data_IF_282836231917
#
_entry.id   IF_282836231917
#
_cell.length_a   1.000
_cell.length_b   1.000
_cell.length_c   1.000
_cell.angle_alpha   90.00
_cell.angle_beta   90.00
_cell.angle_gamma   90.00
#
_symmetry.space_group_name_H-M   'P 1'
#
loop_
_entity.id
_entity.type
_entity.pdbx_description
1 polymer ?
#
# COMPACT_ATOMS: atom_id res chain seq x y z
N UNK A 1 -10.88 13.01 13.79
CA UNK A 1 -10.81 13.37 12.85
C UNK A 1 -12.23 11.78 12.89
N UNK A 2 -13.19 12.12 12.24
CA UNK A 2 -13.80 11.14 12.49
C UNK A 2 -13.56 10.48 10.92
N UNK A 3 -13.34 9.10 10.96
CA UNK A 3 -13.12 8.44 9.64
C UNK A 3 -14.35 7.58 8.79
N UNK A 4 -15.34 8.56 9.17
CA UNK A 4 -16.89 7.95 8.44
C UNK A 4 -17.04 8.93 7.75
N UNK A 5 -16.35 9.73 7.46
CA UNK A 5 -17.00 10.80 5.91
C UNK A 5 -17.14 10.54 4.52
N UNK A 6 -17.90 11.04 3.55
CA UNK A 6 -17.38 10.46 2.45
C UNK A 6 -16.26 11.31 2.16
N UNK A 7 -15.64 11.29 0.52
CA UNK A 7 -14.76 12.09 0.31
C UNK A 7 -14.95 13.48 0.08
N UNK A 8 -16.10 13.51 -0.44
CA UNK A 8 -16.84 15.24 -0.55
C UNK A 8 -16.77 15.59 0.51
N UNK A 9 -16.95 15.10 1.75
CA UNK A 9 -17.18 15.93 3.52
C UNK A 9 -15.79 15.96 3.51
N UNK A 10 -14.98 15.58 3.77
CA UNK A 10 -13.54 15.65 3.77
C UNK A 10 -12.93 16.94 2.57
N UNK A 11 -13.01 16.86 1.58
CA UNK A 11 -12.93 18.21 0.91
C UNK A 11 -13.63 19.42 0.96
N UNK A 12 -14.74 19.43 1.24
CA UNK A 12 -15.31 20.47 1.73
C UNK A 12 -14.64 21.05 3.31
N UNK A 13 -14.43 19.96 4.42
CA UNK A 13 -13.69 20.30 5.71
C UNK A 13 -12.22 21.22 5.26
N UNK A 14 -11.63 20.75 3.92
CA UNK A 14 -10.13 20.93 4.19
C UNK A 14 -9.80 22.34 3.15
N UNK A 15 -11.15 22.36 2.47
CA UNK A 15 -10.90 23.60 1.65
C UNK A 15 -12.02 24.78 1.63
N UNK A 16 -13.44 24.19 2.43
CA UNK A 16 -14.35 25.15 2.76
C UNK A 16 -15.01 25.36 1.52
N UNK A 17 -14.92 24.48 0.84
CA UNK A 17 -16.06 24.54 -0.56
C UNK A 17 -16.53 23.32 -0.87
N UNK A 18 -18.28 23.84 -0.89
CA UNK A 18 -18.67 22.47 -0.63
C UNK A 18 -18.69 22.03 -2.29
N UNK A 19 -19.01 20.64 -2.58
CA UNK A 19 -18.58 20.04 -3.49
C UNK A 19 -19.62 18.74 -3.78
N UNK A 20 -20.58 18.63 -4.73
CA UNK A 20 -21.19 17.51 -4.77
C UNK A 20 -20.74 16.16 -5.25
N UNK A 21 -20.75 14.65 -3.74
CA UNK A 21 -20.17 13.55 -4.45
C UNK A 21 -20.73 13.28 -6.10
N UNK A 22 -21.18 13.90 -7.03
CA UNK A 22 -21.68 13.38 -7.94
C UNK A 22 -20.62 14.12 -8.88
N UNK A 23 -19.93 15.13 -8.45
CA UNK A 23 -18.82 16.47 -9.40
C UNK A 23 -17.74 15.84 -8.91
N UNK A 24 -17.62 15.47 -7.46
CA UNK A 24 -16.11 15.42 -7.07
C UNK A 24 -16.05 13.90 -7.91
N UNK A 25 -16.91 12.75 -7.95
CA UNK A 25 -16.52 11.34 -8.92
C UNK A 25 -16.18 12.05 -10.16
N UNK A 26 -16.96 12.79 -10.67
CA UNK A 26 -16.90 12.70 -12.05
C UNK A 26 -15.21 13.86 -12.57
N UNK A 27 -14.97 14.52 -11.18
CA UNK A 27 -13.87 15.20 -12.00
C UNK A 27 -12.53 14.42 -11.65
N UNK A 28 -12.63 13.48 -10.87
CA UNK A 28 -11.82 12.23 -10.35
C UNK A 28 -11.24 11.85 -11.04
N UNK A 29 -12.35 11.13 -12.53
CA UNK A 29 -12.25 10.87 -13.35
C UNK A 29 -11.58 10.61 -14.26
N UNK A 30 -11.54 11.97 -14.54
CA UNK A 30 -11.02 12.84 -15.51
C UNK A 30 -9.29 12.98 -15.26
N UNK A 31 -8.88 12.53 -14.20
CA UNK A 31 -7.67 13.02 -13.67
C UNK A 31 -6.76 12.03 -14.35
N UNK A 32 -5.62 12.08 -14.86
CA UNK A 32 -4.76 11.27 -15.08
C UNK A 32 -4.04 10.90 -13.99
N UNK A 33 -4.01 9.74 -14.36
CA UNK A 33 -3.32 8.46 -13.23
C UNK A 33 -1.56 8.62 -13.10
N UNK A 34 -1.55 9.55 -13.87
CA UNK A 34 -0.25 10.35 -13.50
C UNK A 34 0.10 10.97 -12.49
N UNK A 35 -1.01 11.99 -12.63
CA UNK A 35 -1.46 12.59 -11.05
C UNK A 35 -0.75 11.69 -9.73
N UNK A 36 -1.62 11.07 -9.53
CA UNK A 36 -1.28 9.82 -8.29
C UNK A 36 -0.45 9.44 -8.62
N UNK A 37 0.40 8.87 -9.11
CA UNK A 37 1.71 8.09 -9.54
C UNK A 37 3.09 9.25 -9.18
N UNK A 38 2.45 10.47 -9.36
CA UNK A 38 3.22 11.35 -8.72
C UNK A 38 3.23 11.44 -7.12
N UNK A 39 2.04 11.80 -6.88
CA UNK A 39 1.32 12.70 -5.52
C UNK A 39 2.29 10.76 -4.76
N UNK A 40 1.81 9.85 -5.22
CA UNK A 40 2.47 8.71 -4.15
C UNK A 40 4.01 8.57 -4.65
N UNK A 41 4.95 8.60 -5.17
CA UNK A 41 6.05 8.94 -5.51
C UNK A 41 6.68 10.20 -4.20
N UNK A 42 6.23 11.12 -4.39
CA UNK A 42 6.37 12.35 -3.10
C UNK A 42 5.98 11.73 -2.18
N UNK A 43 4.40 10.76 -2.05
CA UNK A 43 4.33 11.04 -0.09
C UNK A 43 4.95 9.57 0.16
N UNK A 44 5.27 8.78 -0.54
CA UNK A 44 5.55 7.52 0.04
C UNK A 44 7.68 7.59 0.31
N UNK A 45 7.59 7.89 1.05
CA UNK A 45 9.14 8.84 1.83
C UNK A 45 9.14 7.79 3.65
N UNK A 46 10.04 7.45 4.40
CA UNK A 46 10.36 8.34 5.84
C UNK A 46 10.03 9.56 5.97
N UNK A 47 8.79 9.82 7.07
CA UNK A 47 8.85 11.08 7.95
C UNK A 47 9.56 11.15 8.76
N UNK A 48 9.37 9.76 9.90
CA UNK A 48 9.50 9.84 11.41
C UNK A 48 11.39 10.48 11.53
N UNK A 49 11.34 11.32 12.61
CA UNK A 49 13.13 11.54 12.98
C UNK A 49 13.11 10.85 14.09
N UNK A 50 14.09 10.51 14.80
CA UNK A 50 14.15 9.54 15.78
C UNK A 50 13.97 10.78 17.22
N UNK A 51 14.73 12.04 17.11
CA UNK A 51 14.30 13.42 18.17
C UNK A 51 12.90 14.03 18.52
N UNK A 52 12.39 13.82 16.92
CA UNK A 52 10.85 13.89 17.22
C UNK A 52 9.66 12.96 17.79
N UNK A 53 9.81 11.69 16.89
CA UNK A 53 9.18 10.52 17.25
C UNK A 53 9.98 9.67 17.62
N UNK A 54 10.13 9.25 18.84
CA UNK A 54 11.23 8.54 19.50
C UNK A 54 10.30 7.27 19.25
N UNK A 55 9.67 6.78 19.45
CA UNK A 55 8.77 5.40 19.41
C UNK A 55 8.81 4.93 17.89
N UNK A 56 9.16 5.83 16.81
CA UNK A 56 9.30 5.02 15.57
C UNK A 56 10.52 4.06 15.45
N UNK A 57 11.12 4.03 16.63
CA UNK A 57 12.90 3.60 16.89
C UNK A 57 12.99 2.80 17.40
N UNK A 58 13.04 1.68 17.43
CA UNK A 58 14.00 0.92 18.45
C UNK A 58 15.50 0.64 18.21
N UNK A 59 16.17 1.01 19.44
CA UNK A 59 17.75 1.24 19.40
C UNK A 59 17.91 2.02 18.56
N UNK A 60 18.03 3.24 17.46
CA UNK A 60 18.36 3.62 16.77
C UNK A 60 17.99 3.02 15.11
N UNK A 61 17.23 1.80 14.94
CA UNK A 61 16.33 1.34 13.67
C UNK A 61 14.91 1.61 13.88
N UNK A 62 14.89 2.46 12.55
CA UNK A 62 13.34 2.75 12.03
C UNK A 62 12.46 1.08 11.80
N UNK A 63 11.24 1.10 12.67
CA UNK A 63 10.68 0.38 12.77
C UNK A 63 9.39 0.24 11.68
N UNK A 64 9.57 -0.91 10.90
CA UNK A 64 8.70 -0.44 9.45
C UNK A 64 8.06 -1.73 9.47
N UNK A 65 6.79 -1.81 9.53
CA UNK A 65 5.53 -2.83 9.03
C UNK A 65 5.46 -3.45 7.76
N UNK A 66 5.87 -4.70 7.01
CA UNK A 66 4.99 -5.41 6.35
C UNK A 66 3.93 -6.24 5.90
N UNK A 67 2.71 -5.30 4.93
CA UNK A 67 1.46 -5.85 5.44
C UNK A 67 0.46 -6.22 4.03
N UNK A 68 -0.02 -6.83 3.85
CA UNK A 68 -0.62 -6.82 2.07
C UNK A 68 -2.50 -6.56 2.57
N UNK A 69 -2.93 -6.43 1.65
CA UNK A 69 -4.74 -5.97 1.80
C UNK A 69 -4.87 -6.25 -0.04
N UNK A 70 -6.19 -6.62 -0.15
CA UNK A 70 -7.00 -6.88 -1.09
C UNK A 70 -8.01 -6.19 -1.38
N UNK A 71 -7.72 -5.39 -2.65
CA UNK A 71 -9.21 -4.42 -3.03
C UNK A 71 -10.01 -5.40 -3.91
N UNK A 72 -11.34 -5.40 -3.57
CA UNK A 72 -12.34 -5.85 -5.00
C UNK A 72 -12.93 -5.40 -5.73
N UNK A 73 -12.25 -5.15 -7.41
CA UNK A 73 -12.59 -4.63 -8.48
C UNK A 73 -13.96 -4.49 -8.61
N UNK A 74 -14.53 -3.12 -9.02
CA UNK A 74 -15.58 -2.92 -9.89
C UNK A 74 -15.36 -4.20 -11.37
N UNK A 75 -16.69 -4.59 -11.66
CA UNK A 75 -16.92 -5.92 -13.05
C UNK A 75 -17.09 -4.82 -14.55
N UNK A 76 -16.13 -3.74 -14.53
CA UNK A 76 -16.32 -3.18 -15.36
C UNK A 76 -15.47 -3.84 -17.03
N UNK A 77 -15.72 -3.63 -18.11
CA UNK A 77 -15.66 -4.46 -19.29
C UNK A 77 -13.74 -5.01 -19.31
N UNK A 78 -13.22 -3.45 -18.78
CA UNK A 78 -11.88 -3.58 -18.45
C UNK A 78 -10.98 -4.19 -17.49
N UNK A 79 -11.64 -4.15 -16.38
CA UNK A 79 -11.15 -4.98 -15.09
C UNK A 79 -11.09 -6.23 -15.86
N UNK A 80 -12.33 -6.60 -16.60
CA UNK A 80 -12.52 -8.09 -16.80
C UNK A 80 -11.79 -8.45 -17.73
N UNK A 81 -11.02 -7.87 -18.95
CA UNK A 81 -10.35 -7.95 -19.73
C UNK A 81 -8.71 -8.13 -18.84
N UNK A 82 -8.24 -7.40 -18.06
CA UNK A 82 -6.90 -7.24 -17.56
C UNK A 82 -6.75 -8.22 -16.36
N UNK A 83 -8.01 -8.85 -15.59
CA UNK A 83 -7.89 -9.12 -14.51
C UNK A 83 -8.50 -10.67 -14.25
N UNK A 84 -8.08 -11.28 -13.59
CA UNK A 84 -8.51 -12.55 -13.41
C UNK A 84 -9.66 -13.08 -11.94
N UNK A 85 -10.79 -13.23 -12.04
CA UNK A 85 -11.51 -13.99 -10.72
C UNK A 85 -10.54 -15.41 -10.03
N UNK A 86 -10.47 -15.22 -8.93
CA UNK A 86 -10.38 -16.12 -8.08
C UNK A 86 -11.18 -17.79 -8.14
N UNK A 87 -10.81 -18.84 -8.66
CA UNK A 87 -11.49 -19.91 -8.67
C UNK A 87 -11.38 -20.36 -7.01
N UNK A 88 -12.87 -20.71 -6.61
CA UNK A 88 -13.07 -21.26 -5.16
C UNK A 88 -14.03 -22.86 -5.40
N UNK A 89 -14.09 -23.23 -4.61
CA UNK A 89 -14.48 -24.40 -3.97
C UNK A 89 -15.84 -24.43 -4.75
N UNK A 90 -16.61 -23.23 -4.61
CA UNK A 90 -17.93 -23.00 -4.57
C UNK A 90 -18.59 -22.48 -6.15
N UNK A 91 -17.20 -22.17 -7.01
CA UNK A 91 -17.24 -21.65 -8.12
C UNK A 91 -15.82 -20.66 -8.42
N UNK A 92 -16.11 -19.46 -9.05
CA UNK A 92 -15.80 -18.20 -9.72
C UNK A 92 -16.02 -16.93 -8.20
N UNK A 93 -15.09 -16.33 -7.90
CA UNK A 93 -15.34 -15.18 -7.42
C UNK A 93 -16.36 -14.49 -8.14
N UNK A 94 -17.32 -13.80 -7.07
CA UNK A 94 -18.26 -12.58 -7.86
C UNK A 94 -17.04 -11.46 -8.48
N UNK A 95 -16.30 -11.08 -7.83
CA UNK A 95 -15.03 -9.77 -7.87
C UNK A 95 -13.78 -10.18 -8.35
N UNK A 96 -13.16 -9.79 -9.52
CA UNK A 96 -11.75 -9.88 -8.96
C UNK A 96 -10.76 -8.95 -8.07
N UNK A 97 -9.97 -9.32 -7.48
CA UNK A 97 -9.40 -8.69 -6.39
C UNK A 97 -7.83 -8.04 -7.24
N UNK A 98 -7.52 -6.95 -6.62
CA UNK A 98 -6.23 -6.30 -6.62
C UNK A 98 -5.86 -7.10 -5.14
N UNK A 99 -4.37 -7.24 -5.32
CA UNK A 99 -3.76 -7.22 -3.99
C UNK A 99 -2.64 -5.93 -4.17
N UNK A 100 -2.55 -5.52 -2.78
CA UNK A 100 -1.39 -4.07 -2.66
C UNK A 100 -0.57 -4.96 -1.51
N UNK A 101 0.70 -4.60 -1.58
CA UNK A 101 1.77 -4.73 -0.75
C UNK A 101 2.06 -2.98 -0.06
N UNK A 102 1.96 -3.16 1.01
CA UNK A 102 2.52 -1.85 1.55
C UNK A 102 3.75 -2.27 2.82
N UNK A 103 5.10 -1.08 2.65
CA UNK A 103 5.21 -0.82 3.78
C UNK A 103 5.15 0.33 4.38
N UNK A 104 4.97 0.13 6.05
CA UNK A 104 4.32 0.64 6.76
C UNK A 104 5.38 1.63 8.04
N UNK A 105 5.69 2.81 7.92
CA UNK A 105 6.39 3.13 8.88
C UNK A 105 5.58 3.32 10.38
N UNK A 106 5.89 2.41 11.25
CA UNK A 106 5.14 2.25 12.72
C UNK A 106 4.60 3.08 13.39
N UNK A 107 5.96 4.33 13.76
CA UNK A 107 5.25 5.13 14.51
C UNK A 107 4.33 6.20 14.24
N UNK A 108 4.80 6.96 12.96
CA UNK A 108 3.54 7.45 12.34
C UNK A 108 2.63 6.62 11.61
N UNK A 109 2.58 5.66 11.89
CA UNK A 109 1.24 5.26 10.45
C UNK A 109 1.62 5.19 9.31
N UNK A 110 2.74 5.39 8.81
CA UNK A 110 2.99 6.38 7.49
C UNK A 110 2.96 5.35 6.29
N UNK A 111 2.58 5.44 5.15
CA UNK A 111 2.72 4.51 4.13
C UNK A 111 4.96 4.87 4.01
N UNK A 112 5.50 3.78 3.36
CA UNK A 112 6.84 4.35 3.05
C UNK A 112 7.00 4.18 1.80
N UNK A 113 5.81 3.15 1.04
CA UNK A 113 6.28 2.40 -0.08
C UNK A 113 4.80 1.42 -0.30
N UNK A 114 4.28 1.48 -1.35
CA UNK A 114 3.58 0.40 -2.24
C UNK A 114 3.30 -0.40 -3.34
N UNK A 115 3.23 -1.05 -3.57
CA UNK A 115 3.36 -2.26 -4.85
C UNK A 115 2.35 -2.79 -4.86
N UNK A 116 1.59 -2.29 -6.26
CA UNK A 116 -0.18 -3.08 -6.92
C UNK A 116 0.64 -4.81 -7.53
N UNK A 117 0.18 -5.69 -6.94
CA UNK A 117 0.30 -6.79 -7.63
C UNK A 117 -0.92 -6.87 -9.20
N UNK A 118 0.54 -7.26 -10.18
CA UNK A 118 -0.27 -7.45 -11.60
C UNK A 118 -0.69 -8.63 -11.48
N UNK A 119 -1.56 -9.31 -12.73
CA UNK A 119 -2.44 -10.26 -12.58
C UNK A 119 -1.04 -11.63 -12.80
N UNK A 120 -1.49 -12.44 -11.93
CA UNK A 120 -0.23 -13.61 -11.84
C UNK A 120 0.46 -13.12 -11.21
N UNK A 121 0.92 -12.29 -10.41
CA UNK A 121 1.86 -11.69 -9.66
C UNK A 121 1.64 -12.42 -8.12
N UNK A 122 2.44 -13.04 -7.16
CA UNK A 122 2.49 -13.78 -6.35
C UNK A 122 2.72 -12.54 -5.16
N UNK A 123 2.15 -12.59 -4.15
CA UNK A 123 2.08 -12.05 -2.85
C UNK A 123 3.66 -11.72 -2.14
N UNK A 124 4.77 -12.47 -2.81
CA UNK A 124 5.77 -13.30 -2.37
C UNK A 124 6.98 -11.70 -3.35
N UNK A 125 6.19 -11.73 -5.04
CA UNK A 125 6.72 -10.93 -5.59
C UNK A 125 6.54 -9.29 -5.52
N UNK A 126 5.46 -9.19 -5.08
CA UNK A 126 5.45 -7.61 -3.97
C UNK A 126 6.09 -7.54 -2.96
N UNK A 127 6.21 -8.62 -2.36
CA UNK A 127 7.29 -8.19 -0.84
C UNK A 127 8.36 -7.80 -1.31
N UNK A 128 8.97 -8.69 -2.48
CA UNK A 128 10.69 -8.57 -2.83
C UNK A 128 10.32 -7.13 -3.29
N UNK A 129 9.55 -6.88 -4.21
CA UNK A 129 9.88 -5.27 -4.79
C UNK A 129 9.58 -4.24 -3.47
N UNK A 130 8.93 -4.73 -2.52
CA UNK A 130 8.81 -3.94 -1.24
C UNK A 130 10.08 -3.93 -0.83
N UNK A 131 10.45 -4.94 -0.24
CA UNK A 131 11.72 -4.93 0.47
C UNK A 131 13.07 -4.27 -0.20
N UNK A 132 13.28 -4.43 -1.82
CA UNK A 132 14.03 -3.10 -2.34
C UNK A 132 13.88 -1.83 -1.78
N UNK A 133 13.13 -1.50 -1.10
CA UNK A 133 12.32 0.16 -1.12
C UNK A 133 13.10 0.47 0.93
N UNK A 134 13.30 -0.97 1.32
CA UNK A 134 13.76 -0.81 2.76
C UNK A 134 14.73 0.28 3.20
N UNK A 135 14.29 1.58 3.98
CA UNK A 135 15.34 2.30 4.40
C UNK A 135 16.58 2.10 5.03
N UNK A 136 17.16 2.36 4.93
CA UNK A 136 18.61 2.18 5.90
C UNK A 136 18.40 2.31 6.99
N UNK A 137 18.98 0.95 7.59
CA UNK A 137 18.83 0.72 9.08
C UNK A 137 17.14 0.97 9.71
N UNK A 138 16.41 -0.39 8.91
CA UNK A 138 15.03 -0.24 9.79
C UNK A 138 15.21 -1.85 9.75
N UNK A 139 14.20 -1.64 10.99
CA UNK A 139 13.95 -3.25 11.70
C UNK A 139 12.61 -3.42 11.26
N UNK A 140 12.22 -4.41 10.43
CA UNK A 140 10.81 -4.93 9.26
C UNK A 140 10.77 -5.83 10.69
N UNK A 141 9.13 -5.37 10.53
CA UNK A 141 8.17 -6.60 11.05
C UNK A 141 7.40 -7.00 9.97
N UNK A 142 7.22 -8.03 10.19
CA UNK A 142 5.94 -8.85 8.93
C UNK A 142 5.52 -10.10 9.50
N UNK A 143 4.36 -10.30 9.49
CA UNK A 143 3.76 -11.46 9.54
C UNK A 143 4.09 -12.76 9.12
N UNK A 144 3.84 -13.95 9.63
CA UNK A 144 4.45 -15.27 9.26
C UNK A 144 4.85 -15.74 8.21
N UNK A 145 3.94 -15.18 7.16
CA UNK A 145 3.66 -15.53 5.49
C UNK A 145 4.92 -15.22 4.96
N UNK A 146 5.37 -13.75 5.60
CA UNK A 146 6.63 -12.68 4.87
C UNK A 146 8.07 -13.53 5.55
N UNK A 147 7.61 -13.70 7.34
CA UNK A 147 8.87 -13.33 8.07
C UNK A 147 9.86 -14.55 7.90
N UNK A 148 8.67 -16.26 7.08
CA UNK A 148 10.05 -17.51 7.06
C UNK A 148 11.01 -16.95 5.84
N UNK A 149 10.69 -15.79 4.65
CA UNK A 149 11.16 -15.97 3.36
C UNK A 149 12.62 -14.70 3.85
N UNK A 150 11.89 -13.87 4.15
CA UNK A 150 13.28 -12.61 4.71
C UNK A 150 14.64 -13.48 5.52
N UNK A 151 14.45 -14.41 6.08
CA UNK A 151 15.27 -14.57 7.04
C UNK A 151 16.42 -15.56 5.76
N UNK A 152 16.34 -16.18 4.67
CA UNK A 152 16.69 -17.17 3.97
C UNK A 152 17.68 -16.46 3.16
N UNK A 153 17.08 -15.09 2.61
CA UNK A 153 17.93 -14.53 1.79
C UNK A 153 19.06 -13.67 1.88
N UNK A 154 18.95 -13.15 3.46
CA UNK A 154 20.24 -12.27 4.32
C UNK A 154 21.14 -13.55 4.98
N UNK A 155 21.07 -14.73 4.80
CA UNK A 155 21.77 -15.81 5.71
C UNK A 155 22.71 -15.70 4.48
N UNK A 156 22.44 -15.40 3.43
CA UNK A 156 23.20 -15.99 1.85
C UNK A 156 24.48 -14.89 1.63
N UNK A 157 23.88 -13.14 1.79
CA UNK A 157 24.64 -12.64 1.90
C UNK A 157 25.58 -12.01 2.25
N UNK A 158 25.99 -12.76 3.39
CA UNK A 158 27.10 -12.42 5.00
C UNK A 158 27.98 -13.66 4.65
N UNK A 159 28.75 -14.09 3.91
CA UNK A 159 29.08 -15.70 3.98
C UNK A 159 30.30 -15.22 2.43
N UNK A 160 30.70 -14.07 2.54
CA UNK A 160 32.34 -14.31 1.43
C UNK A 160 32.66 -12.81 2.49
#
# INVERSE_FOLDING_TARGET
>A
MNAAGTLAEHFTQLFDAPIADSSFSERRTRLPWEVFAEWLRLGLRPLAEATAQPDAFWRGWRLVALDGTQFSLTNTPQVKATTRKAKTRRGRAAFAKLTTGVLLELGLHHPLAAALGRRGQSEWALALALLAQLPARALLLADRLHGSWANNSRASAHSD
#
